data_IF_828723046885
#
_entry.id   IF_828723046885
#
_cell.length_a   1.000
_cell.length_b   1.000
_cell.length_c   1.000
_cell.angle_alpha   90.00
_cell.angle_beta   90.00
_cell.angle_gamma   90.00
#
_symmetry.space_group_name_H-M   'P 1'
#
loop_
_entity.id
_entity.type
_entity.pdbx_description
1 polymer ?
#
# COMPACT_ATOMS: atom_id res chain seq x y z
N UNK A 1 0.30 -14.56 2.19
CA UNK A 1 0.43 -14.11 1.04
C UNK A 1 2.06 -15.15 0.51
N UNK A 2 1.70 -15.50 -0.91
CA UNK A 2 3.23 -15.32 -1.45
C UNK A 2 4.58 -14.62 -1.58
N UNK A 3 5.70 -14.96 -1.52
CA UNK A 3 6.72 -14.42 -1.50
C UNK A 3 6.80 -14.19 -2.69
N UNK A 4 7.78 -13.05 -2.73
CA UNK A 4 7.48 -12.97 -4.63
C UNK A 4 8.34 -13.49 -5.32
N UNK A 5 8.59 -13.39 -6.60
CA UNK A 5 8.79 -14.41 -7.64
C UNK A 5 10.48 -13.29 -7.84
N UNK A 6 11.61 -14.11 -8.27
CA UNK A 6 12.32 -13.60 -8.58
C UNK A 6 12.73 -13.25 -10.49
N UNK A 7 11.84 -13.91 -11.02
CA UNK A 7 11.46 -14.12 -11.99
C UNK A 7 10.73 -12.40 -12.70
N UNK A 8 9.70 -12.19 -11.58
CA UNK A 8 9.39 -11.05 -11.66
C UNK A 8 9.63 -9.75 -12.00
N UNK A 9 11.41 -9.79 -11.40
CA UNK A 9 12.25 -8.52 -10.88
C UNK A 9 12.37 -8.13 -11.79
N UNK A 10 12.69 -7.05 -12.26
CA UNK A 10 13.26 -5.80 -12.90
C UNK A 10 14.68 -5.44 -12.55
N UNK A 11 15.87 -5.97 -13.13
CA UNK A 11 16.75 -5.01 -12.35
C UNK A 11 17.60 -5.68 -11.61
N UNK A 12 18.78 -5.00 -10.35
CA UNK A 12 18.93 -5.48 -9.61
C UNK A 12 18.18 -4.94 -8.17
N UNK A 13 18.29 -6.06 -7.15
CA UNK A 13 17.53 -6.14 -6.37
C UNK A 13 18.13 -6.32 -4.71
N UNK A 14 17.31 -5.56 -3.65
CA UNK A 14 17.46 -6.51 -2.40
C UNK A 14 16.15 -7.19 -1.64
N UNK A 15 16.90 -8.38 -0.55
CA UNK A 15 15.72 -9.40 -0.50
C UNK A 15 15.62 -8.59 1.16
N UNK A 16 13.79 -8.28 1.35
CA UNK A 16 13.73 -8.21 2.82
C UNK A 16 12.54 -9.50 3.09
N UNK A 17 12.41 -9.48 4.99
CA UNK A 17 11.28 -10.30 5.31
C UNK A 17 10.28 -9.39 6.06
N UNK A 18 9.47 -9.11 5.13
CA UNK A 18 8.11 -8.55 6.27
C UNK A 18 7.99 -9.41 6.91
N UNK A 19 7.27 -9.30 8.34
CA UNK A 19 6.96 -9.36 9.17
C UNK A 19 5.07 -8.78 9.52
N UNK A 20 4.27 -9.15 9.27
CA UNK A 20 2.57 -8.64 9.50
C UNK A 20 2.21 -8.59 11.26
N UNK A 21 0.92 -8.07 11.08
CA UNK A 21 0.16 -7.80 12.62
C UNK A 21 -0.16 -9.35 13.02
N UNK A 22 -0.32 -10.53 12.39
CA UNK A 22 -0.71 -12.10 12.12
C UNK A 22 0.45 -12.64 13.17
N UNK A 23 1.69 -12.31 12.58
CA UNK A 23 2.74 -13.29 12.36
C UNK A 23 3.44 -13.81 11.55
N UNK A 24 2.51 -13.38 10.37
CA UNK A 24 2.89 -14.56 9.24
C UNK A 24 4.32 -13.16 8.57
N UNK A 25 4.88 -14.10 7.56
CA UNK A 25 6.04 -13.19 7.34
C UNK A 25 5.66 -13.15 5.79
N UNK A 26 6.79 -12.55 4.88
CA UNK A 26 6.58 -12.29 3.68
C UNK A 26 8.11 -12.32 3.02
N UNK A 27 8.80 -12.74 2.34
CA UNK A 27 10.02 -12.28 1.52
C UNK A 27 9.24 -11.45 0.43
N UNK A 28 9.88 -9.78 0.59
CA UNK A 28 10.06 -9.48 -0.68
C UNK A 28 11.48 -8.97 -1.05
N UNK A 29 11.03 -8.93 -2.39
CA UNK A 29 12.51 -8.29 -3.28
C UNK A 29 11.84 -6.70 -3.55
N UNK A 30 13.24 -6.12 -3.40
CA UNK A 30 12.70 -4.44 -3.70
C UNK A 30 14.39 -3.69 -4.71
N UNK A 31 13.51 -2.99 -5.81
CA UNK A 31 14.07 -2.59 -6.68
C UNK A 31 14.12 -1.12 -6.41
N UNK A 32 15.24 -0.33 -6.69
CA UNK A 32 15.57 1.26 -6.19
C UNK A 32 14.63 1.84 -7.79
N UNK A 33 14.16 0.98 -8.40
CA UNK A 33 12.90 2.27 -9.56
C UNK A 33 11.95 2.25 -8.99
N UNK A 34 11.50 3.64 -9.37
CA UNK A 34 10.54 4.92 -9.19
C UNK A 34 9.26 4.77 -10.65
N UNK A 35 8.09 4.47 -10.44
CA UNK A 35 7.31 4.40 -11.17
C UNK A 35 6.47 5.89 -10.54
N UNK A 36 6.44 6.49 -11.38
CA UNK A 36 5.92 7.95 -11.24
C UNK A 36 4.50 7.88 -11.15
N UNK A 37 3.87 8.80 -10.68
CA UNK A 37 2.31 8.76 -10.51
C UNK A 37 1.37 9.40 -11.19
N UNK A 38 1.00 8.55 -12.55
CA UNK A 38 0.55 9.53 -13.57
C UNK A 38 -0.62 10.53 -13.81
N UNK A 39 -0.44 11.93 -14.38
CA UNK A 39 -1.05 12.85 -14.12
C UNK A 39 -2.45 13.11 -14.51
N UNK A 40 -3.63 13.22 -13.48
CA UNK A 40 -4.45 13.21 -13.79
C UNK A 40 -5.54 11.34 -13.34
N UNK A 41 -4.37 10.88 -12.66
CA UNK A 41 -4.93 9.47 -12.23
C UNK A 41 -5.65 9.78 -11.06
N UNK A 42 -6.44 8.44 -10.32
CA UNK A 42 -6.76 8.30 -9.11
C UNK A 42 -6.46 6.45 -9.06
N UNK A 43 -6.06 6.51 -8.02
CA UNK A 43 -5.83 4.75 -7.50
C UNK A 43 -7.20 4.82 -6.90
N UNK A 44 -8.07 3.65 -6.60
CA UNK A 44 -8.95 3.73 -5.81
C UNK A 44 -9.33 2.04 -5.44
N UNK A 45 -9.36 1.65 -4.27
CA UNK A 45 -9.39 0.34 -4.20
C UNK A 45 -10.62 0.08 -2.65
N UNK A 46 -11.50 -0.88 -2.47
CA UNK A 46 -12.14 -1.07 -1.38
C UNK A 46 -12.00 -2.06 -0.90
N UNK A 47 -11.68 -2.49 0.80
CA UNK A 47 -11.81 -3.80 1.15
C UNK A 47 -12.97 -4.02 2.20
N UNK A 48 -12.99 -5.11 2.67
CA UNK A 48 -13.54 -5.63 3.46
C UNK A 48 -13.07 -5.38 5.04
N UNK A 49 -14.04 -5.48 5.89
CA UNK A 49 -13.37 -5.19 7.61
C UNK A 49 -12.15 -5.47 8.08
N UNK A 50 -12.18 -6.59 7.49
CA UNK A 50 -10.50 -7.45 7.62
C UNK A 50 -9.51 -6.76 6.73
N UNK A 51 -9.34 -5.76 6.28
CA UNK A 51 -8.30 -5.26 4.72
C UNK A 51 -8.08 -6.19 3.54
N UNK A 52 -9.14 -7.19 3.46
CA UNK A 52 -9.04 -7.73 2.10
C UNK A 52 -9.96 -6.98 0.98
N UNK A 53 -9.00 -7.09 -0.03
CA UNK A 53 -9.28 -6.28 -1.40
C UNK A 53 -10.66 -7.09 -1.61
N UNK A 54 -11.52 -6.14 -2.01
CA UNK A 54 -12.79 -6.32 -2.58
C UNK A 54 -13.02 -6.06 -3.96
N UNK A 55 -12.25 -4.54 -4.49
CA UNK A 55 -12.40 -4.01 -5.72
C UNK A 55 -11.45 -3.40 -6.02
N UNK A 56 -10.68 -2.63 -7.21
CA UNK A 56 -9.67 -2.19 -7.53
C UNK A 56 -10.20 -1.16 -8.89
N UNK A 57 -9.54 -0.28 -9.42
CA UNK A 57 -9.84 0.13 -10.76
C UNK A 57 -8.93 0.29 -11.28
N UNK A 58 -8.64 -0.09 -12.84
CA UNK A 58 -7.61 0.48 -13.44
C UNK A 58 -6.14 0.86 -13.38
N UNK A 59 -6.12 1.41 -12.51
CA UNK A 59 -5.32 3.01 -12.17
C UNK A 59 -4.28 1.92 -11.11
N UNK A 60 -5.17 1.44 -10.23
CA UNK A 60 -4.36 0.49 -9.33
C UNK A 60 -3.43 -0.50 -9.56
N UNK A 61 -4.21 -1.60 -11.00
CA UNK A 61 -3.55 -2.51 -11.27
C UNK A 61 -2.09 -2.54 -12.26
N UNK A 62 -2.58 -1.19 -13.32
CA UNK A 62 -1.28 -0.42 -13.93
C UNK A 62 -0.27 0.10 -13.02
N UNK A 63 -0.47 0.85 -12.08
CA UNK A 63 0.29 1.30 -10.52
C UNK A 63 1.16 0.51 -9.50
N UNK A 64 0.53 -1.05 -9.61
CA UNK A 64 0.73 -2.18 -8.75
C UNK A 64 1.64 -3.44 -9.35
N UNK A 65 1.71 -3.27 -10.69
CA UNK A 65 2.26 -4.36 -11.82
C UNK A 65 1.74 -5.63 -11.70
N UNK A 66 0.17 -5.69 -10.41
CA UNK A 66 -0.58 -7.08 -10.47
C UNK A 66 -1.75 -6.99 -11.18
N UNK A 67 -2.02 -7.54 -11.77
CA UNK A 67 -3.10 -8.02 -12.33
C UNK A 67 -4.42 -8.33 -11.65
N UNK A 68 -5.56 -7.63 -11.69
CA UNK A 68 -6.96 -7.59 -10.75
C UNK A 68 -7.09 -9.14 -10.26
N UNK A 69 -6.97 -9.88 -10.48
CA UNK A 69 -6.87 -11.51 -10.53
C UNK A 69 -6.36 -12.13 -9.08
N UNK A 70 -5.09 -11.07 -9.11
CA UNK A 70 -3.55 -11.49 -8.43
C UNK A 70 -4.04 -10.41 -7.31
N UNK A 71 -4.71 -9.40 -6.90
CA UNK A 71 -4.85 -8.05 -6.16
C UNK A 71 -6.33 -8.93 -5.12
N UNK A 72 -7.52 -8.77 -5.90
CA UNK A 72 -8.85 -9.53 -5.14
C UNK A 72 -8.77 -10.79 -4.42
N UNK A 73 -8.95 -10.45 -3.23
CA UNK A 73 -9.21 -11.57 -2.12
C UNK A 73 -7.70 -11.52 -1.15
N UNK A 74 -6.87 -10.77 -1.63
CA UNK A 74 -5.37 -10.33 -0.88
C UNK A 74 -5.89 -9.30 0.24
N UNK A 75 -4.81 -9.23 1.25
CA UNK A 75 -4.82 -8.21 2.17
C UNK A 75 -3.97 -7.19 1.41
N UNK A 76 -5.01 -6.22 1.87
CA UNK A 76 -4.11 -4.90 1.14
C UNK A 76 -2.63 -4.71 0.85
N UNK A 77 -1.80 -5.00 2.50
CA UNK A 77 -0.57 -4.86 3.03
C UNK A 77 0.33 -6.16 1.86
N UNK A 78 -0.32 -6.53 0.57
CA UNK A 78 0.76 -7.29 -0.25
C UNK A 78 1.24 -6.12 -1.09
N UNK A 79 1.20 -4.85 -1.40
CA UNK A 79 1.64 -3.31 -1.36
C UNK A 79 2.84 -3.12 -0.64
N UNK A 80 2.97 -3.77 0.90
CA UNK A 80 3.53 -3.14 2.08
C UNK A 80 4.93 -2.81 1.16
N UNK A 81 5.68 -1.95 1.49
CA UNK A 81 7.30 -1.61 0.82
C UNK A 81 8.08 -1.82 2.61
N UNK A 82 9.34 -2.04 2.26
CA UNK A 82 9.95 -2.42 3.96
C UNK A 82 10.66 -1.49 4.40
N UNK A 83 10.37 -0.50 3.68
CA UNK A 83 10.98 1.20 4.41
C UNK A 83 9.23 2.30 5.05
N UNK A 84 8.12 1.60 4.98
CA UNK A 84 7.11 2.03 5.50
C UNK A 84 7.34 1.51 6.97
N UNK A 85 7.37 2.66 7.61
CA UNK A 85 7.48 2.38 9.77
C UNK A 85 6.01 1.41 9.73
N UNK A 86 5.72 0.78 10.90
CA UNK A 86 5.11 -0.34 11.45
C UNK A 86 4.26 1.00 12.33
N UNK A 87 4.57 2.43 12.54
CA UNK A 87 3.83 3.06 13.04
C UNK A 87 3.34 4.00 12.44
N UNK A 88 3.31 4.13 10.79
CA UNK A 88 2.25 4.24 9.84
C UNK A 88 1.10 4.14 9.85
N UNK A 89 0.93 2.16 9.58
CA UNK A 89 0.01 1.67 9.98
C UNK A 89 -1.06 1.80 11.18
N UNK A 90 -0.30 1.53 12.47
CA UNK A 90 -0.76 1.72 13.59
C UNK A 90 -1.68 2.64 13.47
N UNK A 91 -1.04 4.22 13.11
CA UNK A 91 -2.37 5.38 12.74
C UNK A 91 -2.83 5.47 11.84
N UNK A 92 -2.99 4.42 10.80
CA UNK A 92 -4.34 4.31 9.84
C UNK A 92 -4.86 3.47 10.73
N UNK A 93 -4.86 2.55 11.15
CA UNK A 93 -6.09 1.69 12.06
C UNK A 93 -6.78 2.14 12.71
N UNK A 94 -5.62 2.82 13.80
CA UNK A 94 -6.59 3.81 14.67
C UNK A 94 -7.39 4.61 14.61
N UNK A 95 -7.10 5.42 13.53
CA UNK A 95 -8.11 6.45 13.05
C UNK A 95 -8.61 5.95 12.32
N UNK A 96 -8.83 4.71 11.26
CA UNK A 96 -10.17 3.90 10.79
C UNK A 96 -11.00 3.45 12.01
N UNK A 97 -10.62 3.20 12.97
CA UNK A 97 -11.26 2.26 14.44
C UNK A 97 -11.84 3.34 14.99
N UNK A 98 -11.24 4.45 15.12
CA UNK A 98 -12.79 5.84 15.62
C UNK A 98 -13.43 6.13 14.84
N UNK A 99 -13.62 5.70 13.43
CA UNK A 99 -14.67 6.13 12.17
C UNK A 99 -14.26 7.39 11.71
N UNK A 100 -12.90 8.00 11.65
CA UNK A 100 -11.85 9.32 11.60
C UNK A 100 -11.85 8.70 9.99
N UNK A 101 -11.65 9.88 9.02
CA UNK A 101 -10.37 9.83 7.81
C UNK A 101 -9.31 9.73 8.36
N UNK A 102 -8.37 9.13 7.69
CA UNK A 102 -7.04 8.75 7.56
C UNK A 102 -6.34 9.40 6.28
N UNK A 103 -5.66 10.22 6.33
CA UNK A 103 -4.61 10.86 5.29
C UNK A 103 -2.69 10.31 5.65
N UNK A 104 -2.44 9.98 4.59
CA UNK A 104 -0.86 9.93 4.59
C UNK A 104 0.45 9.46 3.47
N UNK A 105 1.14 9.48 3.41
CA UNK A 105 2.12 9.52 2.47
C UNK A 105 2.28 7.59 2.35
N UNK A 106 2.17 7.67 1.28
CA UNK A 106 2.27 5.31 1.39
C UNK A 106 3.99 5.70 0.16
N UNK A 107 5.02 5.20 0.69
CA UNK A 107 5.63 4.04 -0.35
C UNK A 107 5.15 2.75 -0.86
N UNK A 108 4.24 2.29 -1.77
CA UNK A 108 4.55 1.08 -2.32
C UNK A 108 4.88 0.09 -3.00
N UNK A 109 4.87 -1.00 -2.74
CA UNK A 109 5.81 -2.17 -3.37
C UNK A 109 4.98 -2.43 -4.53
N UNK A 110 5.94 -2.68 -6.16
CA UNK A 110 4.83 -3.25 -7.08
C UNK A 110 5.80 -4.64 -7.01
N UNK A 111 4.93 -5.14 -8.49
CA UNK A 111 5.46 -6.41 -8.38
C UNK A 111 6.64 -7.35 -9.08
N UNK A 112 6.90 -6.13 -9.89
CA UNK A 112 7.99 -5.96 -10.11
C UNK A 112 9.31 -5.18 -9.29
N UNK A 113 9.05 -5.51 -8.61
CA UNK A 113 10.38 -5.19 -7.72
C UNK A 113 10.48 -3.56 -7.21
N UNK A 114 9.92 -2.89 -7.96
CA UNK A 114 9.98 -1.11 -7.83
C UNK A 114 8.79 -0.52 -7.16
N UNK A 115 9.20 0.44 -6.96
CA UNK A 115 8.27 1.30 -5.61
C UNK A 115 6.93 2.55 -6.68
N UNK A 116 6.59 3.27 -5.93
CA UNK A 116 5.52 4.25 -6.40
C UNK A 116 4.78 5.28 -4.82
N UNK A 117 5.46 5.87 -4.94
CA UNK A 117 4.88 7.42 -3.89
C UNK A 117 3.07 7.64 -4.26
N UNK A 118 2.33 7.58 -3.30
CA UNK A 118 0.72 8.23 -3.16
C UNK A 118 0.83 9.28 -1.89
N UNK A 119 -0.07 9.94 -2.50
CA UNK A 119 -0.81 10.74 -0.71
C UNK A 119 -2.15 9.91 -0.87
N UNK A 120 -2.77 9.04 0.11
CA UNK A 120 -3.42 7.92 0.57
C UNK A 120 -4.46 8.86 1.58
N UNK A 121 -6.16 8.35 1.46
CA UNK A 121 -6.99 8.95 2.23
C UNK A 121 -7.78 7.10 1.93
N UNK A 122 -7.69 7.42 3.51
CA UNK A 122 -8.48 5.92 3.98
C UNK A 122 -9.87 6.42 4.51
N UNK A 123 -11.05 5.63 4.20
CA UNK A 123 -12.11 6.25 5.26
C UNK A 123 -13.26 4.75 5.28
N UNK A 124 -13.30 4.44 6.11
CA UNK A 124 -14.59 3.54 6.72
C UNK A 124 -16.04 3.61 5.97
N UNK A 125 -16.64 2.49 5.37
CA UNK A 125 -17.56 2.67 4.77
C UNK A 125 -18.46 2.05 6.16
N UNK A 126 -19.55 2.96 6.60
CA UNK A 126 -20.30 2.52 7.52
C UNK A 126 -21.52 1.82 6.73
N UNK A 127 -22.28 0.99 6.95
CA UNK A 127 -23.86 0.55 6.93
C UNK A 127 -24.80 0.54 8.06
N UNK A 128 -25.88 1.28 8.38
CA UNK A 128 -26.87 0.65 9.57
C UNK A 128 -25.88 0.75 11.14
N UNK A 129 -25.26 2.02 10.42
CA UNK A 129 -23.95 1.84 11.99
C UNK A 129 -22.73 1.35 11.93
N UNK A 130 -22.62 0.14 11.12
CA UNK A 130 -21.43 -0.34 11.43
C UNK A 130 -20.59 -0.29 10.35
N UNK A 131 -19.62 -0.50 10.78
CA UNK A 131 -18.20 -0.81 9.25
C UNK A 131 -18.17 -1.82 8.66
N UNK A 132 -18.35 -1.78 7.40
CA UNK A 132 -18.77 -3.03 6.54
C UNK A 132 -17.19 -3.12 6.37
N UNK A 133 -16.49 -2.49 5.73
CA UNK A 133 -15.39 -2.13 4.98
C UNK A 133 -14.47 -0.79 4.54
N UNK A 134 -13.71 -1.12 4.09
CA UNK A 134 -12.64 0.44 4.05
C UNK A 134 -12.43 1.19 2.17
N UNK A 135 -12.95 2.08 2.28
CA UNK A 135 -12.31 2.73 0.71
C UNK A 135 -11.24 3.51 1.02
N UNK A 136 -10.03 3.23 0.05
CA UNK A 136 -8.38 4.16 0.05
C UNK A 136 -9.03 4.71 -1.27
N UNK A 137 -8.55 6.32 -1.45
CA UNK A 137 -8.34 7.05 -3.17
C UNK A 137 -7.20 7.44 -1.97
N UNK A 138 -6.08 7.72 -3.43
CA UNK A 138 -4.85 7.85 -3.59
C UNK A 138 -4.53 9.24 -4.64
N UNK A 139 -4.07 9.55 -4.58
CA UNK A 139 -3.83 10.49 -5.51
C UNK A 139 -2.41 11.28 -5.58
N UNK A 140 -2.05 11.83 -6.36
CA UNK A 140 -0.26 12.30 -6.95
C UNK A 140 0.36 12.59 -5.70
N UNK A 141 1.31 12.31 -5.43
CA UNK A 141 2.14 12.60 -3.72
C UNK A 141 2.46 14.17 -4.16
N UNK A 142 3.19 15.28 -2.97
CA UNK A 142 4.06 16.27 -3.37
C UNK A 142 5.33 15.59 -3.64
N UNK A 143 6.32 15.88 -4.32
CA UNK A 143 7.31 15.69 -4.31
C UNK A 143 8.64 15.86 -3.28
N UNK A 144 8.44 17.13 -2.56
CA UNK A 144 8.33 17.76 -1.62
C UNK A 144 8.22 17.08 -0.30
N UNK A 145 6.97 16.64 0.12
CA UNK A 145 6.33 16.13 1.01
C UNK A 145 7.12 14.63 1.30
N UNK A 146 7.25 13.84 -0.16
CA UNK A 146 8.67 12.57 -0.20
C UNK A 146 9.42 13.13 0.13
N UNK A 147 10.25 13.64 -0.30
CA UNK A 147 11.53 14.36 0.49
C UNK A 147 11.84 14.51 1.70
N UNK A 148 10.54 14.85 2.58
CA UNK A 148 10.23 14.84 3.91
C UNK A 148 10.06 13.93 4.50
N UNK A 149 9.49 12.74 4.05
CA UNK A 149 8.77 11.15 4.58
C UNK A 149 10.30 10.14 4.32
N UNK A 150 10.94 10.47 2.95
CA UNK A 150 12.40 9.83 2.77
C UNK A 150 13.40 9.71 4.33
N UNK A 151 13.17 11.13 4.78
CA UNK A 151 13.99 11.26 5.43
C UNK A 151 13.55 11.02 6.87
N UNK A 152 11.92 10.95 7.30
CA UNK A 152 11.10 10.66 8.23
C UNK A 152 11.13 9.29 8.74
N UNK A 153 11.03 8.51 7.56
CA UNK A 153 10.25 7.38 7.87
C UNK A 153 11.50 6.18 8.63
N UNK A 154 12.74 6.39 8.35
CA UNK A 154 13.50 5.58 8.66
C UNK A 154 14.21 5.87 10.23
N UNK A 155 13.34 6.81 10.51
CA UNK A 155 13.62 7.43 11.95
C UNK A 155 12.31 6.53 12.51
N UNK A 156 11.64 5.80 12.22
CA UNK A 156 10.42 5.58 12.82
C UNK A 156 9.95 3.62 12.93
N UNK A 157 11.15 3.09 12.80
CA UNK A 157 11.18 1.86 13.00
C UNK A 157 11.76 1.88 14.38
#
# INVERSE_FOLDING_TARGET
>A
MKDMNPDDIIGEFSEHTLTYYDGTTRKVLVTDVETEFPEGCLIVSRTDVNGIITHVNESFVIMSGFTEEELIGQPHCILRHPDMPPAAFADLWDTLKRGEKWYGYVKNLRKDGGYYWVYATAIPNVRRGEVVGYTSVRRQPSKKKIAECEKLYPTLF
#
